data_IF_187229864533
#
_entry.id   IF_187229864533
#
_cell.length_a   1.000
_cell.length_b   1.000
_cell.length_c   1.000
_cell.angle_alpha   90.00
_cell.angle_beta   90.00
_cell.angle_gamma   90.00
#
_symmetry.space_group_name_H-M   'P 1'
#
loop_
_entity.id
_entity.type
_entity.pdbx_description
1 polymer ?
#
# COMPACT_ATOMS: atom_id res chain seq x y z
N UNK A 1 -7.91 1.65 -22.55
CA UNK A 1 -8.35 1.59 -24.75
C UNK A 1 -8.71 0.38 -24.71
N UNK A 2 -9.47 -0.13 -24.99
CA UNK A 2 -9.95 -1.67 -25.85
C UNK A 2 -9.07 -1.67 -27.41
N UNK A 3 -8.49 -0.40 -27.81
CA UNK A 3 -7.69 -0.65 -29.19
C UNK A 3 -6.33 -0.51 -28.84
N UNK A 4 -5.49 -0.29 -27.36
CA UNK A 4 -4.32 -0.36 -27.02
C UNK A 4 -3.50 -1.69 -27.96
N UNK A 5 -2.42 -1.23 -28.32
CA UNK A 5 -2.05 -1.98 -29.39
C UNK A 5 -0.63 -3.08 -28.37
N UNK A 6 -1.21 -4.41 -28.73
CA UNK A 6 -0.37 -5.52 -27.26
C UNK A 6 1.11 -4.99 -26.99
N UNK A 7 1.88 -4.37 -28.00
CA UNK A 7 2.93 -4.49 -27.49
C UNK A 7 3.26 -3.16 -26.30
N UNK A 8 2.35 -1.88 -26.77
CA UNK A 8 2.11 -0.92 -25.99
C UNK A 8 2.09 -1.30 -24.04
N UNK A 9 0.43 -2.06 -24.21
CA UNK A 9 -0.15 -2.62 -23.59
C UNK A 9 1.12 -3.26 -22.15
N UNK A 10 2.18 -4.28 -23.02
CA UNK A 10 3.11 -5.04 -22.20
C UNK A 10 3.83 -3.70 -21.86
N UNK A 11 4.08 -2.88 -22.34
CA UNK A 11 4.99 -1.77 -22.18
C UNK A 11 4.49 -0.96 -21.00
N UNK A 12 3.48 -0.71 -20.73
CA UNK A 12 2.55 -0.40 -20.09
C UNK A 12 2.46 -0.95 -18.25
N UNK A 13 2.40 -2.39 -18.68
CA UNK A 13 2.09 -3.36 -17.81
C UNK A 13 3.92 -4.03 -17.36
N UNK A 14 4.82 -3.52 -17.68
CA UNK A 14 6.30 -3.93 -17.40
C UNK A 14 6.79 -2.83 -16.44
N UNK A 15 5.98 -0.91 -16.63
CA UNK A 15 6.38 -0.26 -16.25
C UNK A 15 5.28 -0.32 -15.13
N UNK A 16 4.22 -0.56 -14.72
CA UNK A 16 3.41 -0.46 -13.68
C UNK A 16 3.89 -1.83 -12.19
N UNK A 17 4.58 -2.89 -12.91
CA UNK A 17 4.99 -3.83 -12.18
C UNK A 17 6.62 -3.37 -11.69
N UNK A 18 7.05 -2.72 -12.40
CA UNK A 18 8.08 -1.92 -11.90
C UNK A 18 7.97 -0.94 -10.43
N UNK A 19 7.12 0.17 -10.83
CA UNK A 19 6.47 0.81 -10.05
C UNK A 19 6.11 0.41 -8.73
N UNK A 20 5.52 -0.88 -9.08
CA UNK A 20 5.13 -1.68 -7.41
C UNK A 20 5.79 -2.01 -6.62
N UNK A 21 6.57 -3.02 -7.41
CA UNK A 21 8.10 -3.38 -6.55
C UNK A 21 8.91 -2.19 -5.90
N UNK A 22 8.90 -1.12 -6.49
CA UNK A 22 9.40 0.17 -5.67
C UNK A 22 8.68 0.61 -4.85
N UNK A 23 7.28 0.60 -5.45
CA UNK A 23 6.87 1.09 -4.07
C UNK A 23 6.57 0.05 -2.53
N UNK A 24 6.60 -1.44 -2.95
CA UNK A 24 6.88 -2.03 -2.14
C UNK A 24 8.59 -1.93 -0.92
N UNK A 25 9.00 -1.93 -2.04
CA UNK A 25 10.42 -1.66 -1.61
C UNK A 25 10.62 -0.15 -0.42
N UNK A 26 10.19 0.67 -0.74
CA UNK A 26 9.89 2.57 0.15
C UNK A 26 9.24 1.41 1.25
N UNK A 27 8.19 0.49 1.18
CA UNK A 27 7.22 0.44 2.64
C UNK A 27 7.89 -0.23 3.33
N UNK A 28 8.78 -1.55 2.63
CA UNK A 28 9.63 -2.59 3.42
C UNK A 28 11.01 -1.45 4.45
N UNK A 29 10.97 -0.30 3.39
CA UNK A 29 12.43 0.21 4.42
C UNK A 29 11.49 1.31 5.33
N UNK A 30 10.66 2.00 5.11
CA UNK A 30 9.81 2.48 6.22
C UNK A 30 9.78 1.43 7.36
N UNK A 31 9.06 0.42 7.21
CA UNK A 31 8.90 -0.35 8.53
C UNK A 31 10.28 -1.07 9.11
N UNK A 32 11.26 -1.32 8.61
CA UNK A 32 12.37 -1.21 9.11
C UNK A 32 12.94 0.08 10.19
N UNK A 33 12.51 1.07 9.33
CA UNK A 33 12.60 2.10 10.32
C UNK A 33 11.98 2.39 11.88
N UNK A 34 10.48 1.66 11.60
CA UNK A 34 9.77 1.96 12.41
C UNK A 34 9.82 0.97 13.26
N UNK A 35 10.53 -0.46 13.03
CA UNK A 35 11.15 -1.45 13.84
C UNK A 35 12.10 -1.00 14.50
N UNK A 36 12.78 -0.38 14.12
CA UNK A 36 14.30 0.12 15.07
C UNK A 36 14.23 1.00 15.98
N UNK A 37 12.87 1.94 15.33
CA UNK A 37 12.16 3.15 16.26
C UNK A 37 11.59 2.29 17.40
N UNK A 38 11.09 1.13 17.46
CA UNK A 38 9.90 0.72 18.40
C UNK A 38 10.45 -0.24 19.29
N UNK A 39 11.93 -0.74 18.67
CA UNK A 39 12.07 -2.28 19.47
C UNK A 39 12.83 -1.92 20.87
N UNK A 40 13.17 -0.52 21.05
CA UNK A 40 13.89 -0.48 22.36
C UNK A 40 12.43 -0.32 23.78
N UNK A 41 11.18 -0.51 23.26
CA UNK A 41 10.24 -0.21 23.88
C UNK A 41 9.41 -1.65 24.84
N UNK A 42 9.53 -1.57 26.29
CA UNK A 42 9.69 -2.51 26.87
C UNK A 42 7.86 -2.42 26.16
N UNK A 43 7.72 -4.42 26.35
CA UNK A 43 6.22 -4.70 26.32
C UNK A 43 5.32 -5.31 27.13
N UNK A 44 4.31 -4.52 27.21
CA UNK A 44 3.22 -4.81 28.24
C UNK A 44 2.58 -6.66 28.46
N UNK A 45 2.45 -7.05 29.61
CA UNK A 45 1.97 -8.86 29.24
C UNK A 45 1.23 -8.85 28.56
N UNK A 46 0.25 -7.98 28.17
CA UNK A 46 -1.38 -8.03 27.41
C UNK A 46 -0.52 -7.46 25.90
N UNK A 47 0.21 -7.17 25.53
CA UNK A 47 1.11 -6.84 24.14
C UNK A 47 0.60 -7.83 23.33
N UNK A 48 -0.18 -7.35 22.06
CA UNK A 48 -0.72 -7.96 21.04
C UNK A 48 -0.19 -7.54 19.86
N UNK A 49 -0.16 -8.66 18.72
CA UNK A 49 0.27 -8.26 16.98
C UNK A 49 -0.58 -7.50 16.00
N UNK A 50 -0.62 -6.70 15.68
CA UNK A 50 -1.88 -5.96 14.70
C UNK A 50 -1.63 -6.13 13.26
N UNK A 51 -2.50 -6.41 12.74
CA UNK A 51 -2.70 -7.09 11.40
C UNK A 51 -1.73 -6.50 10.49
N UNK A 52 -1.68 -5.38 10.42
CA UNK A 52 -0.51 -4.71 9.43
C UNK A 52 0.57 -3.60 10.01
N UNK A 53 1.46 -3.49 9.75
CA UNK A 53 2.04 -2.51 10.26
C UNK A 53 2.45 -0.96 9.77
N UNK A 54 2.68 -0.04 10.38
CA UNK A 54 2.78 1.29 10.51
C UNK A 54 2.84 1.89 8.59
N UNK A 55 3.89 0.97 7.78
CA UNK A 55 4.24 1.59 6.87
C UNK A 55 3.43 1.12 5.54
N UNK A 56 2.38 -0.28 5.96
CA UNK A 56 2.11 -1.00 4.77
C UNK A 56 0.32 -0.38 5.15
N UNK A 57 -0.08 0.18 6.37
CA UNK A 57 -1.46 1.09 6.74
C UNK A 57 -1.05 2.38 5.81
N UNK A 58 0.13 3.19 5.97
CA UNK A 58 0.46 4.28 4.65
C UNK A 58 0.32 4.19 3.60
N UNK A 59 1.14 2.85 3.10
CA UNK A 59 0.47 2.81 1.63
C UNK A 59 -0.63 2.52 1.05
N UNK A 60 -1.21 1.79 1.58
CA UNK A 60 -3.35 1.81 2.16
C UNK A 60 -3.49 3.28 2.10
N UNK A 61 -2.99 4.50 2.88
CA UNK A 61 -3.30 5.87 2.83
C UNK A 61 -3.10 6.07 1.44
N UNK A 62 -2.22 5.77 1.23
CA UNK A 62 -1.22 6.82 -0.16
C UNK A 62 -2.20 6.50 -1.30
N UNK A 63 -2.25 4.88 -1.81
CA UNK A 63 -3.43 4.43 -3.07
C UNK A 63 -4.63 5.39 -2.50
N UNK A 64 -5.48 5.32 -1.17
CA UNK A 64 -6.59 6.15 -1.56
C UNK A 64 -6.56 7.17 -1.45
N UNK A 65 -5.06 8.13 -1.48
CA UNK A 65 -5.05 9.40 -1.84
C UNK A 65 -5.62 9.72 -3.30
N UNK A 66 -4.80 8.38 -3.95
CA UNK A 66 -4.79 9.04 -5.56
C UNK A 66 -5.88 8.57 -6.00
N UNK A 67 -7.60 7.47 -5.35
CA UNK A 67 -8.64 7.44 -5.48
C UNK A 67 -9.40 8.54 -5.44
N UNK A 68 -9.12 9.18 -4.14
CA UNK A 68 -9.71 10.51 -3.68
C UNK A 68 -9.50 11.82 -4.65
N UNK A 69 -8.59 12.05 -5.13
CA UNK A 69 -8.37 13.28 -6.40
C UNK A 69 -8.57 12.48 -7.36
N UNK A 70 -8.50 11.27 -7.45
CA UNK A 70 -9.69 10.91 -9.24
C UNK A 70 -11.04 11.20 -9.17
N UNK A 71 -11.30 11.08 -8.03
CA UNK A 71 -13.10 10.68 -7.71
C UNK A 71 -13.48 11.65 -7.53
N UNK A 72 -12.65 13.08 -7.05
CA UNK A 72 -12.86 14.54 -6.81
C UNK A 72 -13.07 15.00 -8.26
N UNK A 73 -12.38 14.88 -9.09
CA UNK A 73 -12.27 15.53 -10.20
C UNK A 73 -13.39 14.88 -11.14
N UNK A 74 -14.18 13.44 -10.75
CA UNK A 74 -15.06 13.07 -11.49
C UNK A 74 -16.71 13.36 -11.51
N UNK A 75 -16.38 13.67 -9.93
CA UNK A 75 -17.25 14.45 -8.88
C UNK A 75 -17.63 15.93 -9.25
N UNK A 76 -16.92 16.53 -9.57
CA UNK A 76 -16.90 18.02 -9.82
C UNK A 76 -17.28 18.14 -11.63
N UNK A 77 -17.04 17.28 -12.08
CA UNK A 77 -17.64 17.25 -13.41
C UNK A 77 -18.29 18.15 -13.80
N UNK A 78 -18.71 19.13 -14.02
CA UNK A 78 -20.02 19.82 -14.46
C UNK A 78 -21.26 19.29 -15.86
N UNK A 79 -20.33 18.35 -16.86
CA UNK A 79 -21.11 17.75 -17.76
C UNK A 79 -21.27 16.40 -18.08
N UNK A 80 -21.45 16.03 -16.63
CA UNK A 80 -21.27 14.51 -16.40
C UNK A 80 -22.37 13.99 -15.68
N UNK A 81 -23.63 13.45 -16.13
CA UNK A 81 -24.74 12.93 -15.56
C UNK A 81 -24.50 11.98 -14.06
N UNK A 82 -23.20 11.52 -14.31
CA UNK A 82 -22.83 10.33 -12.89
C UNK A 82 -22.05 11.27 -12.07
N UNK A 83 -21.53 12.71 -12.01
CA UNK A 83 -21.32 13.52 -11.23
C UNK A 83 -21.96 13.24 -9.17
N UNK A 84 -22.93 13.37 -9.48
CA UNK A 84 -24.32 12.88 -8.08
C UNK A 84 -23.63 11.49 -7.12
N UNK A 85 -23.46 10.47 -8.26
CA UNK A 85 -23.24 9.23 -7.97
C UNK A 85 -21.45 9.49 -7.26
N UNK A 86 -20.72 10.23 -8.33
CA UNK A 86 -19.02 10.31 -7.91
C UNK A 86 -19.22 11.08 -6.70
N UNK A 87 -19.89 12.15 -6.26
CA UNK A 87 -20.20 12.65 -4.74
C UNK A 87 -20.22 11.65 -3.56
N UNK A 88 -21.34 10.65 -3.80
CA UNK A 88 -21.76 10.03 -2.92
C UNK A 88 -20.36 9.27 -2.32
N UNK A 89 -19.61 8.61 -3.93
CA UNK A 89 -19.05 7.60 -3.48
C UNK A 89 -17.01 8.69 -2.87
N UNK A 90 -17.14 9.82 -3.67
CA UNK A 90 -16.04 10.89 -2.54
C UNK A 90 -16.41 10.61 -1.26
N UNK A 91 -17.35 10.82 -0.39
CA UNK A 91 -17.90 11.15 1.10
C UNK A 91 -17.19 9.64 1.49
N UNK A 92 -17.36 8.59 0.82
CA UNK A 92 -17.27 7.20 1.46
C UNK A 92 -15.84 7.08 1.69
N UNK A 93 -15.06 7.62 0.59
CA UNK A 93 -13.62 7.29 0.71
C UNK A 93 -12.80 8.24 1.22
N UNK A 94 -13.54 9.81 1.17
CA UNK A 94 -13.03 10.79 2.48
C UNK A 94 -13.47 10.25 3.96
N UNK A 95 -14.65 9.28 4.52
CA UNK A 95 -14.72 8.76 5.74
C UNK A 95 -13.38 7.85 5.76
N UNK A 96 -13.32 6.64 5.05
CA UNK A 96 -12.08 5.96 4.75
C UNK A 96 -10.66 6.37 4.98
N UNK A 97 -10.13 7.73 4.63
CA UNK A 97 -9.16 8.49 4.90
C UNK A 97 -8.77 8.91 6.46
N UNK A 98 -10.28 9.62 6.93
CA UNK A 98 -10.18 9.86 8.18
C UNK A 98 -10.48 8.56 9.29
N UNK A 99 -11.01 7.38 8.78
CA UNK A 99 -10.78 6.04 9.95
C UNK A 99 -9.33 5.54 9.72
N UNK A 100 -8.84 5.50 8.64
CA UNK A 100 -7.10 5.01 8.50
C UNK A 100 -6.50 5.85 9.29
N UNK A 101 -6.34 7.46 9.53
CA UNK A 101 -5.46 7.83 9.08
C UNK A 101 -5.41 7.97 11.02
N UNK A 102 -6.79 7.89 12.08
CA UNK A 102 -6.62 7.81 12.94
C UNK A 102 -6.44 6.50 13.50
N UNK A 103 -6.91 5.34 12.75
CA UNK A 103 -6.14 4.28 13.04
C UNK A 103 -4.58 4.19 12.74
N UNK A 104 -4.26 4.69 12.18
CA UNK A 104 -2.45 4.88 12.17
C UNK A 104 -2.35 5.48 13.27
N UNK A 105 -2.65 6.52 14.00
CA UNK A 105 -2.34 7.44 14.80
C UNK A 105 -2.41 6.46 16.04
N UNK A 106 -3.28 6.09 16.23
CA UNK A 106 -3.68 4.65 17.34
C UNK A 106 -2.84 3.73 17.26
N UNK A 107 -2.14 3.12 16.20
CA UNK A 107 -1.35 2.11 16.31
C UNK A 107 0.21 2.57 16.71
N UNK A 108 0.82 4.05 15.95
CA UNK A 108 1.90 4.38 16.24
C UNK A 108 1.91 4.35 18.13
N UNK A 109 0.94 5.14 18.61
CA UNK A 109 0.56 5.66 19.79
C UNK A 109 1.12 4.02 20.70
N UNK A 110 -0.02 3.06 20.31
CA UNK A 110 -0.17 1.56 20.68
C UNK A 110 1.35 1.07 20.68
N UNK A 111 2.12 0.83 19.67
CA UNK A 111 3.45 0.93 19.88
C UNK A 111 4.18 1.67 20.71
N UNK A 112 4.59 2.51 20.91
CA UNK A 112 5.53 3.83 21.37
C UNK A 112 4.96 3.34 22.76
N UNK A 113 3.73 2.92 23.59
CA UNK A 113 3.39 2.61 24.84
C UNK A 113 3.63 0.92 25.33
N UNK A 114 3.85 0.34 24.20
CA UNK A 114 4.48 -0.73 24.46
C UNK A 114 2.92 -2.19 24.50
N UNK A 115 1.88 -1.03 23.81
CA UNK A 115 0.41 -2.51 23.94
C UNK A 115 0.71 -3.23 22.69
N UNK A 116 0.93 -2.62 21.56
CA UNK A 116 1.42 -3.34 20.18
C UNK A 116 2.69 -3.40 20.21
N UNK A 117 3.07 -4.75 19.37
CA UNK A 117 4.21 -5.24 18.76
C UNK A 117 4.46 -4.95 17.40
N UNK A 118 4.99 -4.99 16.58
CA UNK A 118 5.28 -5.44 15.32
C UNK A 118 6.21 -6.21 14.83
N UNK A 119 5.84 -7.32 13.84
CA UNK A 119 7.07 -7.95 12.71
C UNK A 119 7.30 -7.35 11.44
N UNK A 120 8.49 -7.80 11.13
CA UNK A 120 9.26 -7.33 9.82
C UNK A 120 8.58 -8.73 9.01
N UNK A 121 7.89 -9.07 8.17
CA UNK A 121 7.90 -9.61 6.41
C UNK A 121 8.26 -9.16 4.75
N UNK A 122 9.04 -9.31 4.70
CA UNK A 122 9.55 -9.14 3.18
C UNK A 122 8.47 -9.97 2.25
N UNK A 123 8.63 -8.95 1.15
CA UNK A 123 7.85 -10.05 0.32
C UNK A 123 8.60 -10.93 -0.31
N UNK A 124 7.37 -12.32 -0.61
CA UNK A 124 8.25 -14.14 -0.81
C UNK A 124 7.86 -13.76 -2.26
N UNK A 125 8.55 -13.25 -3.11
CA UNK A 125 8.21 -13.19 -4.18
C UNK A 125 9.09 -14.48 -5.46
N UNK A 126 8.92 -15.36 -5.47
CA UNK A 126 10.00 -16.59 -6.37
C UNK A 126 10.16 -15.81 -7.75
N UNK A 127 9.48 -15.27 -8.59
CA UNK A 127 9.66 -14.91 -9.66
C UNK A 127 10.47 -13.58 -9.97
N UNK A 128 10.83 -12.68 -8.76
CA UNK A 128 11.95 -11.75 -8.83
C UNK A 128 13.16 -12.21 -8.35
N UNK A 129 13.39 -13.56 -8.00
CA UNK A 129 14.39 -14.17 -7.73
C UNK A 129 14.50 -14.85 -8.78
N UNK A 130 16.51 -14.44 -9.41
CA UNK A 130 16.52 -15.27 -10.48
C UNK A 130 16.99 -16.77 -10.11
N UNK A 131 17.18 -16.79 -8.85
CA UNK A 131 17.49 -18.49 -8.44
C UNK A 131 16.31 -19.05 -8.24
N UNK A 132 15.29 -18.61 -8.27
CA UNK A 132 13.78 -18.88 -8.30
C UNK A 132 12.82 -19.01 -9.54
N UNK A 133 13.62 -18.51 -10.59
CA UNK A 133 12.46 -18.05 -11.37
C UNK A 133 12.84 -19.29 -12.44
N UNK A 134 11.82 -20.58 -12.97
CA UNK A 134 11.65 -21.45 -13.54
C UNK A 134 12.03 -21.45 -15.07
N UNK A 135 11.75 -20.25 -15.85
CA UNK A 135 11.92 -19.53 -17.09
C UNK A 135 14.09 -19.23 -17.03
N UNK A 136 14.16 -18.53 -16.08
CA UNK A 136 15.83 -18.23 -15.71
C UNK A 136 16.55 -19.23 -15.97
N UNK A 137 16.57 -20.40 -14.95
CA UNK A 137 17.53 -21.61 -14.65
C UNK A 137 17.58 -22.17 -15.56
N UNK A 138 16.09 -22.39 -16.34
CA UNK A 138 15.97 -23.67 -17.28
C UNK A 138 16.86 -23.05 -18.43
N UNK A 139 16.81 -21.66 -18.83
CA UNK A 139 17.81 -20.85 -20.00
C UNK A 139 19.31 -21.40 -19.60
N UNK A 140 19.81 -21.62 -18.48
CA UNK A 140 21.34 -21.76 -18.16
C UNK A 140 21.78 -23.28 -17.69
N UNK A 141 20.65 -23.96 -18.10
CA UNK A 141 21.48 -25.48 -18.21
C UNK A 141 21.12 -26.05 -19.44
#
# INVERSE_FOLDING_TARGET
DPAIEPEEALRIKRRIDALNQERTNVVEHLDMMFYRKFSGIPRLPEASLNTETPAWAVDRLSVLSLKIYHMQMEAERKDAPQAPSCKKKLEILLSQRKDLSGAIDQLLADLKAGKKTMKLYKQMKMYNDPLLNPVLYEKGS
#
